data_IF_448072741887
#
_entry.id   IF_448072741887
#
_cell.length_a   1.000
_cell.length_b   1.000
_cell.length_c   1.000
_cell.angle_alpha   90.00
_cell.angle_beta   90.00
_cell.angle_gamma   90.00
#
_symmetry.space_group_name_H-M   'P 1'
#
loop_
_entity.id
_entity.type
_entity.pdbx_description
1 polymer ?
#
# COMPACT_ATOMS: atom_id res chain seq x y z
N UNK A 1 -13.02 -8.10 23.37
CA UNK A 1 -12.88 -8.61 21.99
C UNK A 1 -11.78 -8.42 21.56
N UNK A 2 -10.71 -9.17 20.91
CA UNK A 2 -9.29 -8.72 20.51
C UNK A 2 -9.57 -8.32 18.69
N UNK A 3 -9.02 -7.38 18.60
CA UNK A 3 -8.95 -6.62 17.10
C UNK A 3 -8.87 -7.58 16.00
N UNK A 4 -8.05 -8.54 16.65
CA UNK A 4 -7.69 -9.62 15.24
C UNK A 4 -8.94 -10.46 15.20
N UNK A 5 -9.84 -10.69 16.19
CA UNK A 5 -11.35 -11.37 15.65
C UNK A 5 -12.90 -10.65 15.21
N UNK A 6 -12.29 -9.32 15.15
CA UNK A 6 -12.92 -8.60 14.22
C UNK A 6 -12.69 -8.73 12.80
N UNK A 7 -11.16 -8.14 13.08
CA UNK A 7 -10.76 -8.18 11.36
C UNK A 7 -11.38 -9.83 10.83
N UNK A 8 -11.05 -10.75 11.28
CA UNK A 8 -11.55 -12.10 10.69
C UNK A 8 -12.80 -12.02 10.17
N UNK A 9 -14.00 -11.85 11.23
CA UNK A 9 -14.95 -11.91 11.23
C UNK A 9 -15.56 -10.81 9.62
N UNK A 10 -14.99 -9.78 9.37
CA UNK A 10 -14.93 -9.12 8.65
C UNK A 10 -14.54 -9.47 7.35
N UNK A 11 -13.74 -10.13 7.06
CA UNK A 11 -13.00 -10.87 5.78
C UNK A 11 -13.67 -12.20 5.56
N UNK A 12 -14.63 -12.61 6.54
CA UNK A 12 -14.99 -13.43 6.00
C UNK A 12 -16.52 -13.20 5.52
N UNK A 13 -16.68 -12.20 6.17
CA UNK A 13 -18.22 -11.08 5.26
C UNK A 13 -17.98 -10.87 4.11
N UNK A 14 -16.55 -10.75 3.43
CA UNK A 14 -16.13 -10.00 2.67
C UNK A 14 -15.65 -10.96 1.65
N UNK A 15 -15.97 -10.50 0.28
CA UNK A 15 -15.86 -11.39 -0.71
C UNK A 15 -15.11 -11.01 -1.83
N UNK A 16 -14.49 -11.72 -3.06
CA UNK A 16 -13.01 -11.81 -3.84
C UNK A 16 -13.44 -11.24 -4.89
N UNK A 17 -13.30 -10.21 -5.34
CA UNK A 17 -13.64 -9.26 -6.13
C UNK A 17 -13.54 -9.91 -7.61
N UNK A 18 -12.80 -11.18 -7.75
CA UNK A 18 -12.61 -11.86 -9.12
C UNK A 18 -13.38 -13.20 -8.87
N UNK A 19 -13.60 -14.00 -8.09
CA UNK A 19 -13.91 -15.19 -8.04
C UNK A 19 -15.17 -15.59 -6.86
N UNK A 20 -15.53 -14.47 -6.42
CA UNK A 20 -16.80 -14.36 -5.54
C UNK A 20 -16.47 -15.05 -4.74
N UNK A 21 -15.76 -16.04 -4.00
CA UNK A 21 -14.96 -16.52 -2.58
C UNK A 21 -15.00 -15.29 -1.79
N UNK A 22 -14.96 -16.20 -0.01
CA UNK A 22 -15.17 -15.26 1.00
C UNK A 22 -13.50 -14.92 1.04
N UNK A 23 -12.79 -13.65 1.62
CA UNK A 23 -11.76 -13.39 1.97
C UNK A 23 -11.42 -14.28 3.40
N UNK A 24 -12.02 -15.38 3.94
CA UNK A 24 -11.47 -15.46 5.44
C UNK A 24 -10.28 -17.11 5.04
N UNK A 25 -9.34 -16.29 6.00
CA UNK A 25 -8.07 -16.63 5.75
C UNK A 25 -7.18 -16.24 4.90
N UNK A 26 -7.71 -14.86 4.17
CA UNK A 26 -6.96 -14.41 3.14
C UNK A 26 -5.44 -13.97 3.98
N UNK A 27 -4.06 -13.87 3.64
CA UNK A 27 -2.86 -13.59 4.08
C UNK A 27 -2.74 -11.90 4.17
N UNK A 28 -3.27 -11.34 4.93
CA UNK A 28 -3.07 -9.67 5.79
C UNK A 28 -1.69 -9.16 5.31
N UNK A 29 -1.62 -8.40 4.94
CA UNK A 29 -0.26 -7.13 5.19
C UNK A 29 -0.99 -5.83 5.21
N UNK A 30 -0.72 -5.24 6.87
CA UNK A 30 -1.33 -4.37 7.08
C UNK A 30 -0.61 -2.77 5.90
N UNK A 31 -1.40 -2.04 5.46
CA UNK A 31 -0.24 -0.84 4.60
C UNK A 31 -0.73 0.69 5.67
N UNK A 32 -1.77 0.68 6.38
CA UNK A 32 -1.96 2.05 7.10
C UNK A 32 -2.99 1.13 7.62
N UNK A 33 -2.96 2.33 9.20
CA UNK A 33 -4.23 2.18 10.21
C UNK A 33 -4.52 3.68 10.22
N UNK A 34 -6.21 3.96 10.07
CA UNK A 34 -6.47 4.92 10.34
C UNK A 34 -7.46 4.96 11.96
N UNK A 35 -7.84 6.31 12.40
CA UNK A 35 -8.59 6.30 13.18
C UNK A 35 -10.26 5.02 13.74
N UNK A 36 -10.58 4.56 12.51
CA UNK A 36 -11.91 4.18 12.57
C UNK A 36 -11.83 2.68 11.43
N UNK A 37 -10.46 3.05 10.72
CA UNK A 37 -9.90 1.99 9.95
C UNK A 37 -8.71 1.19 10.01
N UNK A 38 -8.54 0.00 8.92
CA UNK A 38 -7.66 -0.71 8.74
C UNK A 38 -7.47 -0.42 7.38
N UNK A 39 -6.51 -0.09 6.34
CA UNK A 39 -6.42 -0.65 5.64
C UNK A 39 -5.24 -1.46 5.33
N UNK A 40 -5.56 -2.85 4.22
CA UNK A 40 -4.85 -3.99 4.07
C UNK A 40 -4.98 -4.42 2.70
N UNK A 41 -3.65 -4.89 2.65
CA UNK A 41 -3.45 -5.84 1.39
C UNK A 41 -3.91 -7.08 1.42
N UNK A 42 -4.87 -8.02 0.80
CA UNK A 42 -5.08 -9.32 0.90
C UNK A 42 -4.83 -9.68 -0.15
N UNK A 43 -4.38 -11.22 -0.79
CA UNK A 43 -4.53 -12.60 -1.17
C UNK A 43 -5.37 -13.42 -1.32
N UNK A 44 -6.72 -13.27 -1.49
CA UNK A 44 -7.67 -14.18 -1.73
C UNK A 44 -6.68 -15.83 -1.79
N UNK A 45 -7.27 -16.67 -1.01
CA UNK A 45 -6.98 -18.08 -0.68
C UNK A 45 -7.69 -18.75 -1.94
N UNK A 46 -7.93 -18.53 -2.54
CA UNK A 46 -9.00 -19.27 -3.97
C UNK A 46 -8.34 -19.42 -5.10
N UNK A 47 -8.21 -18.11 -5.60
CA UNK A 47 -7.93 -17.35 -7.37
C UNK A 47 -6.80 -16.83 -6.89
N UNK A 48 -5.73 -16.26 -5.63
CA UNK A 48 -4.96 -16.20 -5.56
C UNK A 48 -5.01 -14.15 -6.26
N UNK A 49 -6.10 -13.53 -6.32
CA UNK A 49 -6.11 -12.26 -6.66
C UNK A 49 -5.62 -11.57 -5.48
N UNK A 50 -5.45 -10.20 -5.69
CA UNK A 50 -5.00 -8.89 -4.75
C UNK A 50 -5.97 -7.83 -4.90
N UNK A 51 -5.99 -7.20 -3.45
CA UNK A 51 -6.98 -6.63 -3.10
C UNK A 51 -6.44 -5.66 -2.13
N UNK A 52 -6.81 -4.28 -2.04
CA UNK A 52 -6.99 -3.59 -0.60
C UNK A 52 -8.42 -3.70 0.05
N UNK A 53 -8.18 -4.12 1.00
CA UNK A 53 -9.32 -3.81 1.98
C UNK A 53 -9.31 -3.11 2.87
N UNK A 54 -10.37 -2.54 3.13
CA UNK A 54 -10.80 -0.83 4.25
C UNK A 54 -11.77 -1.59 5.50
N UNK A 55 -11.31 -1.94 5.95
CA UNK A 55 -11.66 -2.49 7.50
C UNK A 55 -11.92 -1.13 8.08
N UNK A 56 -13.69 -1.34 8.23
CA UNK A 56 -13.99 -0.08 9.82
C UNK A 56 -14.92 -0.92 10.40
N UNK A 57 -15.37 -0.35 11.38
CA UNK A 57 -16.33 -1.38 12.66
C UNK A 57 -17.37 -1.34 11.90
N UNK A 58 -17.78 -0.13 10.80
CA UNK A 58 -19.29 -0.20 10.36
C UNK A 58 -19.66 -1.72 8.60
N UNK A 59 -17.76 -1.79 8.96
CA UNK A 59 -18.11 -3.03 7.33
C UNK A 59 -16.75 -2.97 6.76
N UNK A 60 -16.53 -3.46 5.50
CA UNK A 60 -15.34 -3.76 5.00
C UNK A 60 -15.59 -3.48 2.98
N UNK A 61 -14.64 -2.75 2.82
CA UNK A 61 -14.50 -1.76 1.82
C UNK A 61 -13.61 -3.11 0.73
N UNK A 62 -13.49 -3.67 -0.34
CA UNK A 62 -12.50 -4.52 -1.12
C UNK A 62 -12.68 -3.39 -2.61
N UNK A 63 -11.46 -3.26 -2.42
CA UNK A 63 -10.89 -2.66 -4.32
C UNK A 63 -9.68 -3.62 -4.55
N UNK A 64 -9.98 -3.94 -6.06
CA UNK A 64 -9.25 -4.23 -6.49
C UNK A 64 -7.37 -3.60 -6.69
N UNK A 65 -6.41 -4.43 -6.84
CA UNK A 65 -5.33 -3.91 -7.14
C UNK A 65 -4.82 -4.12 -8.66
N UNK A 66 -4.78 -3.04 -9.47
CA UNK A 66 -4.17 -3.29 -10.82
C UNK A 66 -2.57 -2.17 -11.08
N UNK A 67 -1.75 -3.26 -10.51
CA UNK A 67 -0.57 -2.39 -10.13
C UNK A 67 0.25 -3.52 -10.03
N UNK A 68 1.49 -3.22 -10.59
CA UNK A 68 3.03 -3.84 -10.68
C UNK A 68 4.02 -3.98 -9.19
N UNK A 69 3.38 -3.17 -8.65
CA UNK A 69 4.08 -2.83 -6.81
C UNK A 69 3.49 -4.31 -6.11
N UNK A 70 4.81 -5.08 -5.58
CA UNK A 70 4.56 -5.58 -4.71
C UNK A 70 3.82 -5.13 -3.13
N UNK A 71 3.51 -5.97 -2.32
CA UNK A 71 2.66 -5.43 -1.00
C UNK A 71 3.81 -5.00 -0.32
N UNK A 72 4.54 -4.68 -0.61
CA UNK A 72 6.22 -4.31 0.69
C UNK A 72 6.50 -2.64 0.02
N UNK A 73 5.94 -2.64 -1.41
CA UNK A 73 6.36 -1.43 -2.35
C UNK A 73 5.31 -0.78 -1.88
N UNK A 74 3.64 -1.00 -1.90
CA UNK A 74 2.76 -0.20 -1.72
C UNK A 74 3.00 0.33 -0.58
N UNK A 75 3.38 -0.13 0.80
CA UNK A 75 3.08 0.32 1.81
C UNK A 75 4.13 1.47 1.67
N UNK A 76 5.60 1.33 1.18
CA UNK A 76 6.33 2.59 1.07
C UNK A 76 5.77 3.70 0.25
N UNK A 77 5.53 3.33 -0.92
CA UNK A 77 3.87 4.11 -1.78
C UNK A 77 3.34 5.07 -0.51
N UNK A 78 2.09 4.38 0.15
CA UNK A 78 1.19 4.71 0.92
C UNK A 78 2.05 5.48 1.93
N UNK A 79 3.30 5.63 2.64
CA UNK A 79 3.70 6.50 3.46
C UNK A 79 4.70 6.94 3.38
N UNK A 80 4.47 7.08 1.57
CA UNK A 80 5.96 8.34 1.02
C UNK A 80 5.69 10.01 1.55
N UNK A 81 6.92 10.71 2.08
CA UNK A 81 6.01 11.90 1.85
C UNK A 81 5.31 12.59 -0.07
N UNK A 82 4.30 13.09 0.98
CA UNK A 82 3.81 13.90 -0.34
C UNK A 82 4.59 14.76 -1.48
N UNK A 83 5.38 14.44 -2.59
CA UNK A 83 5.50 15.14 -3.85
C UNK A 83 5.31 17.05 -3.62
N UNK A 84 6.41 17.64 -3.49
CA UNK A 84 6.14 18.38 -3.24
C UNK A 84 6.29 19.72 -4.74
N UNK A 85 6.65 21.54 -4.62
CA UNK A 85 6.36 21.75 -5.59
C UNK A 85 8.32 21.83 -6.22
N UNK A 86 9.00 21.76 -5.03
CA UNK A 86 10.03 21.75 -4.84
C UNK A 86 10.57 20.80 -5.83
N UNK A 87 10.51 19.12 -5.17
CA UNK A 87 10.83 18.04 -6.04
C UNK A 87 10.31 18.06 -7.18
N UNK A 88 9.22 18.84 -8.24
CA UNK A 88 9.18 18.78 -9.19
C UNK A 88 10.44 19.57 -9.87
N UNK A 89 10.85 20.89 -9.87
CA UNK A 89 10.97 21.79 -9.80
C UNK A 89 12.86 21.29 -9.66
N UNK A 90 13.25 20.49 -8.85
CA UNK A 90 14.62 19.69 -8.78
C UNK A 90 14.41 18.73 -9.34
N UNK A 91 13.63 17.76 -9.70
CA UNK A 91 13.50 16.75 -11.20
C UNK A 91 13.71 17.41 -12.16
N UNK A 92 13.28 18.85 -12.78
CA UNK A 92 13.25 19.27 -13.75
C UNK A 92 14.89 19.88 -14.18
N UNK A 93 15.66 20.22 -13.27
CA UNK A 93 16.84 20.42 -13.40
C UNK A 93 17.39 19.38 -13.45
N UNK A 94 17.76 18.44 -12.97
CA UNK A 94 17.96 17.31 -13.33
C UNK A 94 18.04 16.35 -14.73
N UNK A 95 16.81 16.61 -15.05
CA UNK A 95 16.40 16.10 -16.40
C UNK A 95 17.07 17.19 -17.58
N UNK A 96 17.43 18.91 -16.96
CA UNK A 96 18.19 19.34 -17.79
C UNK A 96 19.35 18.78 -18.01
N UNK A 97 19.93 18.57 -17.36
CA UNK A 97 21.55 17.68 -17.05
C UNK A 97 21.72 16.45 -17.98
N UNK A 98 20.80 15.84 -18.15
CA UNK A 98 21.13 14.23 -18.81
C UNK A 98 19.73 13.26 -19.02
N UNK A 99 19.60 12.36 -19.55
CA UNK A 99 18.10 11.81 -19.85
C UNK A 99 17.84 10.96 -18.36
N UNK A 100 16.64 10.56 -18.15
CA UNK A 100 16.23 9.98 -17.31
C UNK A 100 16.85 8.80 -16.76
N UNK A 101 17.22 7.49 -17.44
CA UNK A 101 17.90 6.91 -17.01
C UNK A 101 19.08 6.45 -16.33
N UNK A 102 19.81 7.46 -16.49
CA UNK A 102 21.03 8.32 -15.38
C UNK A 102 20.77 8.52 -13.79
N UNK A 103 18.87 9.19 -13.86
CA UNK A 103 18.76 8.96 -12.45
C UNK A 103 18.28 8.08 -11.93
N UNK A 104 17.58 7.08 -12.74
CA UNK A 104 16.76 5.80 -12.50
C UNK A 104 18.09 4.33 -12.13
N UNK A 105 19.22 4.71 -12.28
CA UNK A 105 20.20 3.27 -12.08
C UNK A 105 21.06 4.03 -10.63
N UNK A 106 20.69 5.18 -10.16
CA UNK A 106 21.02 5.87 -8.93
C UNK A 106 20.79 4.91 -7.76
N UNK A 107 21.09 3.96 -7.48
CA UNK A 107 20.32 3.50 -6.38
C UNK A 107 21.23 3.85 -4.97
N UNK A 108 20.97 5.16 -4.82
CA UNK A 108 21.67 5.67 -3.55
C UNK A 108 20.30 5.32 -2.15
N UNK A 109 21.17 5.08 -1.51
CA UNK A 109 20.13 4.78 0.00
C UNK A 109 19.67 6.35 0.37
N UNK A 110 18.74 6.79 0.75
CA UNK A 110 18.08 7.42 1.15
C UNK A 110 18.52 7.97 2.49
N UNK A 111 19.32 9.70 2.00
CA UNK A 111 20.50 9.81 3.55
C UNK A 111 19.07 10.76 4.28
N UNK A 112 19.05 9.81 5.64
CA UNK A 112 18.18 10.77 6.96
C UNK A 112 18.88 11.79 7.16
N UNK A 113 18.62 12.80 6.64
CA UNK A 113 19.16 13.86 7.04
C UNK A 113 19.03 13.92 9.07
N UNK A 114 19.94 13.38 9.39
CA UNK A 114 19.90 13.51 10.97
C UNK A 114 20.25 15.14 11.57
N UNK A 115 19.03 15.46 11.88
CA UNK A 115 19.02 17.05 12.66
C UNK A 115 19.63 16.36 13.85
N UNK A 116 20.68 17.59 13.73
CA UNK A 116 21.50 17.32 15.43
C UNK A 116 21.01 18.55 15.95
N UNK A 117 20.34 18.08 17.37
CA UNK A 117 20.10 18.93 18.39
C UNK A 117 21.13 19.26 19.73
#
# INVERSE_FOLDING_TARGET
>A
MTEDKQINEQLARSTCHKCGESLSGAKLTQIGKLPSAIIAHTTCPSCKAESIVTLTIAGAGVLPIISDLKPSEIQKFATGRPTSYDDLFELHKQLKKGPIWKLLQRSEPLSENKTKK
#
